data_IF_317479980984
#
_entry.id   IF_317479980984
#
_cell.length_a   1.000
_cell.length_b   1.000
_cell.length_c   1.000
_cell.angle_alpha   90.00
_cell.angle_beta   90.00
_cell.angle_gamma   90.00
#
_symmetry.space_group_name_H-M   'P 1'
#
loop_
_entity.id
_entity.type
_entity.pdbx_description
1 polymer ?
#
# COMPACT_ATOMS: atom_id res chain seq x y z
N UNK A 1 25.26 -38.00 -5.94
CA UNK A 1 24.82 -36.99 -6.80
C UNK A 1 23.99 -37.07 -7.68
N UNK A 2 22.99 -36.71 -7.27
CA UNK A 2 21.81 -36.56 -7.98
C UNK A 2 21.22 -35.07 -8.89
N UNK A 3 21.63 -34.50 -9.56
CA UNK A 3 21.43 -33.27 -10.53
C UNK A 3 19.67 -33.13 -10.03
N UNK A 4 19.27 -32.47 -9.00
CA UNK A 4 18.12 -32.17 -9.22
C UNK A 4 18.23 -30.16 -9.88
N UNK A 5 17.95 -30.65 -10.90
CA UNK A 5 18.15 -29.50 -11.97
C UNK A 5 16.30 -28.98 -11.65
N UNK A 6 16.01 -28.46 -10.68
CA UNK A 6 15.02 -27.58 -10.72
C UNK A 6 14.99 -26.29 -11.97
N UNK A 7 13.89 -26.99 -12.44
CA UNK A 7 13.23 -26.21 -13.83
C UNK A 7 12.81 -24.88 -13.31
N UNK A 8 13.82 -23.47 -13.30
CA UNK A 8 13.78 -22.60 -13.68
C UNK A 8 12.66 -22.33 -15.01
N UNK A 9 11.53 -22.65 -15.13
CA UNK A 9 10.65 -22.03 -15.87
C UNK A 9 10.72 -20.18 -16.14
N UNK A 10 11.49 -19.93 -17.31
CA UNK A 10 11.52 -18.85 -17.39
C UNK A 10 10.08 -17.69 -17.72
N UNK A 11 9.60 -17.24 -16.21
CA UNK A 11 8.51 -16.55 -16.12
C UNK A 11 8.36 -15.53 -17.36
N UNK A 12 7.35 -15.79 -18.62
CA UNK A 12 7.10 -15.11 -19.67
C UNK A 12 6.57 -13.75 -19.23
N UNK A 13 7.27 -12.54 -19.12
CA UNK A 13 6.77 -11.18 -18.69
C UNK A 13 7.64 -10.57 -17.72
N UNK A 14 8.31 -10.78 -17.15
CA UNK A 14 8.85 -10.06 -16.26
C UNK A 14 10.38 -9.75 -16.26
N UNK A 15 10.94 -8.41 -15.81
CA UNK A 15 10.83 -7.51 -15.03
C UNK A 15 9.37 -6.68 -15.94
N UNK A 16 8.08 -6.42 -15.59
CA UNK A 16 7.21 -5.34 -15.24
C UNK A 16 7.14 -4.40 -14.98
N UNK A 17 6.76 -3.03 -15.81
CA UNK A 17 6.29 -2.03 -14.71
C UNK A 17 5.22 -1.48 -14.61
N UNK A 18 4.52 -1.50 -13.23
CA UNK A 18 3.24 -0.98 -13.07
C UNK A 18 3.56 0.70 -12.64
N UNK A 19 2.73 1.19 -13.35
CA UNK A 19 2.43 2.74 -13.30
C UNK A 19 1.40 3.17 -12.45
N UNK A 20 1.02 4.18 -11.87
CA UNK A 20 0.63 5.27 -11.41
C UNK A 20 0.60 6.50 -11.58
N UNK A 21 -0.58 7.33 -11.86
CA UNK A 21 -0.48 8.52 -12.19
C UNK A 21 -1.54 9.65 -10.52
N UNK A 22 -0.17 10.56 -10.45
CA UNK A 22 -0.53 10.82 -8.88
C UNK A 22 -0.63 12.38 -9.30
N UNK A 23 -1.69 13.02 -8.76
CA UNK A 23 -1.37 14.77 -8.91
C UNK A 23 -1.96 15.42 -7.44
N UNK A 24 -0.97 16.23 -7.44
CA UNK A 24 -0.86 17.66 -5.76
C UNK A 24 -2.54 18.01 -6.07
N UNK A 25 -2.86 18.39 -7.06
CA UNK A 25 -4.52 18.57 -7.09
C UNK A 25 -5.33 17.67 -8.25
N UNK A 26 -6.16 17.43 -7.51
CA UNK A 26 -7.29 16.45 -8.33
C UNK A 26 -7.75 16.64 -9.47
N UNK A 27 -7.97 18.21 -9.33
CA UNK A 27 -8.59 19.07 -10.92
C UNK A 27 -7.49 19.59 -12.26
N UNK A 28 -6.17 19.22 -11.39
CA UNK A 28 -5.23 19.72 -12.19
C UNK A 28 -5.22 18.60 -13.62
N UNK A 29 -4.63 18.73 -14.87
CA UNK A 29 -4.39 18.26 -16.00
C UNK A 29 -3.04 17.38 -15.75
N UNK A 30 -2.11 18.55 -14.47
CA UNK A 30 -0.91 17.50 -14.78
C UNK A 30 -0.81 16.83 -13.35
N UNK A 31 0.21 15.84 -13.71
CA UNK A 31 0.28 14.47 -12.80
C UNK A 31 2.01 13.98 -12.99
N UNK A 32 2.92 13.25 -12.11
CA UNK A 32 3.51 12.45 -11.66
C UNK A 32 3.48 11.19 -12.02
N UNK A 33 4.37 10.20 -12.64
CA UNK A 33 4.15 9.01 -12.75
C UNK A 33 5.00 8.50 -12.01
N UNK A 34 4.39 8.10 -11.07
CA UNK A 34 4.89 6.84 -10.11
C UNK A 34 5.26 5.34 -10.30
N UNK A 35 6.17 4.77 -10.63
CA UNK A 35 6.78 3.71 -11.28
C UNK A 35 7.27 2.66 -10.04
N UNK A 36 6.91 1.03 -10.19
CA UNK A 36 7.22 0.42 -9.79
C UNK A 36 7.74 -1.49 -10.54
N UNK A 37 8.95 -1.37 -10.33
CA UNK A 37 9.33 -2.17 -11.11
C UNK A 37 9.11 -3.82 -10.28
N UNK A 38 8.23 -4.62 -11.02
CA UNK A 38 8.08 -5.75 -10.23
C UNK A 38 9.06 -7.21 -11.15
N UNK A 39 9.15 -7.82 -10.64
CA UNK A 39 10.03 -8.95 -11.42
C UNK A 39 9.46 -10.43 -11.29
N UNK A 40 8.33 -10.72 -10.64
CA UNK A 40 7.41 -12.10 -10.32
C UNK A 40 6.22 -11.58 -10.72
N UNK A 41 5.12 -12.76 -10.79
CA UNK A 41 3.74 -12.53 -9.81
C UNK A 41 3.50 -12.28 -8.74
N UNK A 42 4.41 -12.80 -7.99
CA UNK A 42 4.27 -11.90 -6.45
C UNK A 42 4.18 -10.86 -6.02
N UNK A 43 4.94 -10.16 -6.62
CA UNK A 43 5.29 -8.55 -6.52
C UNK A 43 4.21 -7.96 -7.17
N UNK A 44 3.75 -8.04 -8.75
CA UNK A 44 2.87 -7.90 -9.28
C UNK A 44 1.46 -7.50 -8.25
N UNK A 45 1.22 -9.06 -7.58
CA UNK A 45 -0.11 -8.69 -7.01
C UNK A 45 -0.02 -8.38 -5.63
N UNK A 46 1.10 -8.34 -5.21
CA UNK A 46 1.12 -7.60 -3.87
C UNK A 46 1.26 -5.98 -3.71
N UNK A 47 1.74 -5.57 -5.12
CA UNK A 47 2.09 -4.02 -5.49
C UNK A 47 0.77 -3.63 -5.83
N UNK A 48 -0.05 -4.40 -6.63
CA UNK A 48 -1.22 -3.68 -7.00
C UNK A 48 -2.45 -3.93 -5.53
N UNK A 49 -2.59 -4.76 -5.01
CA UNK A 49 -3.13 -4.63 -3.40
C UNK A 49 -3.02 -3.36 -2.64
N UNK A 50 -1.78 -3.30 -2.58
CA UNK A 50 -0.89 -1.97 -2.22
C UNK A 50 -1.88 -0.71 -2.56
N UNK A 51 -1.64 -0.64 -3.94
CA UNK A 51 -2.24 0.48 -4.82
C UNK A 51 -3.69 0.63 -4.31
N UNK A 52 -4.34 -0.59 -4.80
CA UNK A 52 -6.12 -0.78 -4.35
C UNK A 52 -6.28 -0.12 -2.87
N UNK A 53 -5.71 -0.43 -2.29
CA UNK A 53 -5.46 0.21 -0.33
C UNK A 53 -5.92 1.32 -0.50
N UNK A 54 -4.51 2.33 -0.98
CA UNK A 54 -4.87 3.84 -1.30
C UNK A 54 -5.28 4.11 -1.87
N UNK A 55 -6.05 3.90 -2.77
CA UNK A 55 -7.52 4.07 -4.16
C UNK A 55 -8.36 4.11 -2.75
N UNK A 56 -9.25 3.24 -2.01
CA UNK A 56 -10.10 2.74 -1.49
C UNK A 56 -9.72 3.75 -0.33
N UNK A 57 -8.86 4.28 0.62
CA UNK A 57 -8.76 5.10 0.91
C UNK A 57 -8.69 6.89 0.52
N UNK A 58 -8.36 7.17 -0.59
CA UNK A 58 -8.88 8.19 -1.13
C UNK A 58 -10.30 8.44 -1.52
N UNK A 59 -10.77 7.40 -1.44
CA UNK A 59 -11.95 7.27 -1.67
C UNK A 59 -12.98 6.95 -0.70
N UNK A 60 -12.43 7.14 0.48
CA UNK A 60 -12.97 7.33 2.19
C UNK A 60 -14.23 5.63 2.28
N UNK A 61 -13.38 4.65 1.16
CA UNK A 61 -14.27 3.83 1.51
C UNK A 61 -13.47 2.69 2.59
N UNK A 62 -13.89 2.28 3.42
CA UNK A 62 -14.04 1.82 4.64
C UNK A 62 -13.80 0.29 4.47
N UNK A 63 -15.13 -0.05 3.58
CA UNK A 63 -14.70 -1.52 3.41
C UNK A 63 -14.09 -2.24 2.70
N UNK A 64 -13.72 -1.82 1.72
CA UNK A 64 -12.84 -1.68 0.38
C UNK A 64 -11.55 -1.88 0.94
N UNK A 65 -10.74 -0.61 1.82
CA UNK A 65 -9.62 -0.26 2.92
C UNK A 65 -9.42 -1.99 3.66
N UNK A 66 -10.72 -2.47 4.06
CA UNK A 66 -10.57 -3.57 5.04
C UNK A 66 -10.16 -4.79 4.16
N UNK A 67 -10.74 -4.67 2.75
CA UNK A 67 -10.37 -5.94 2.09
C UNK A 67 -8.99 -5.68 1.67
N UNK A 68 -8.43 -4.86 1.61
CA UNK A 68 -6.77 -4.59 0.97
C UNK A 68 -6.05 -5.60 2.13
N UNK A 69 -6.67 -6.02 3.16
CA UNK A 69 -6.16 -6.01 4.43
C UNK A 69 -5.90 -7.47 4.58
N UNK A 70 -4.88 -8.10 5.00
CA UNK A 70 -5.08 -9.55 5.59
C UNK A 70 -5.00 -9.40 7.38
N UNK A 71 -6.13 -10.27 8.06
CA UNK A 71 -6.03 -9.58 9.43
C UNK A 71 -5.73 -11.41 9.85
N UNK A 72 -5.73 -11.40 10.91
CA UNK A 72 -5.27 -10.20 11.87
C UNK A 72 -3.91 -9.23 11.41
N UNK A 73 -4.50 -7.73 11.33
CA UNK A 73 -3.65 -6.56 11.26
C UNK A 73 -2.83 -6.11 11.73
N UNK A 74 -1.66 -5.95 11.60
CA UNK A 74 -0.61 -5.29 12.79
C UNK A 74 -0.13 -4.15 11.84
N UNK A 75 -0.63 -2.90 12.99
CA UNK A 75 0.37 -1.28 12.69
C UNK A 75 1.03 -1.11 14.24
N UNK A 76 2.24 -0.59 13.52
CA UNK A 76 3.16 0.28 14.14
C UNK A 76 2.93 1.35 13.57
N UNK A 77 2.57 2.59 14.46
CA UNK A 77 2.69 3.64 14.39
C UNK A 77 2.32 4.29 14.72
N UNK A 78 1.03 5.43 14.48
CA UNK A 78 0.14 6.62 15.46
C UNK A 78 0.57 7.97 15.93
N UNK A 79 2.11 8.21 15.47
CA UNK A 79 2.22 9.67 16.64
C UNK A 79 3.40 8.82 17.69
N UNK A 80 2.82 7.69 18.29
CA UNK A 80 2.96 7.18 19.88
C UNK A 80 4.13 5.99 19.38
N UNK A 81 4.24 5.25 18.29
CA UNK A 81 4.54 4.11 18.24
C UNK A 81 4.34 2.87 18.71
N UNK A 82 2.94 3.16 19.15
CA UNK A 82 2.40 1.74 19.69
C UNK A 82 1.97 0.55 18.82
N UNK A 83 1.44 -0.60 18.95
CA UNK A 83 1.46 -1.37 17.86
C UNK A 83 0.23 -1.74 18.50
N UNK A 84 -0.64 -2.27 17.03
CA UNK A 84 -2.08 -1.91 17.29
C UNK A 84 -2.40 -3.22 16.69
N UNK A 85 -2.76 -4.55 16.65
CA UNK A 85 -3.38 -5.46 16.08
C UNK A 85 -4.93 -5.44 16.13
N UNK A 86 -5.30 -5.59 14.79
CA UNK A 86 -6.98 -5.63 14.98
C UNK A 86 -7.20 -6.89 13.94
N UNK A 87 -7.96 -7.88 14.92
CA UNK A 87 -8.02 -9.33 14.24
C UNK A 87 -8.99 -9.24 13.83
N UNK A 88 -9.84 -8.99 13.37
CA UNK A 88 -11.39 -8.67 11.96
C UNK A 88 -11.44 -6.81 11.80
N UNK A 89 -12.28 -7.04 10.47
CA UNK A 89 -12.84 -6.18 10.18
C UNK A 89 -13.70 -5.31 11.05
N UNK A 90 -14.11 -4.06 11.18
CA UNK A 90 -13.11 -2.81 10.53
C UNK A 90 -11.77 -2.72 11.11
N UNK A 91 -11.26 -2.16 10.29
CA UNK A 91 -9.66 -1.61 10.74
C UNK A 91 -9.81 -0.18 11.56
N UNK A 92 -10.75 0.74 10.66
CA UNK A 92 -10.82 1.67 11.04
C UNK A 92 -12.75 2.07 12.01
N UNK A 93 -12.07 2.96 12.84
CA UNK A 93 -13.39 2.96 14.10
C UNK A 93 -14.95 4.02 13.32
N UNK A 94 -15.55 4.35 13.52
CA UNK A 94 -17.04 4.42 12.82
C UNK A 94 -16.71 5.99 12.70
N UNK A 95 -16.84 6.68 11.73
CA UNK A 95 -16.75 7.88 11.23
C UNK A 95 -15.13 8.18 10.64
N UNK A 96 -14.19 7.51 10.66
CA UNK A 96 -12.60 7.48 10.87
C UNK A 96 -12.41 8.82 9.85
N UNK A 97 -13.00 8.65 8.45
CA UNK A 97 -12.78 9.40 7.35
C UNK A 97 -13.31 11.01 7.79
N UNK A 98 -14.38 11.36 8.41
CA UNK A 98 -14.66 12.48 8.70
C UNK A 98 -14.46 12.90 9.28
N UNK A 99 -14.20 12.18 10.57
CA UNK A 99 -13.01 12.98 11.74
C UNK A 99 -11.53 13.39 10.93
N UNK A 100 -11.18 12.21 10.15
CA UNK A 100 -9.60 12.23 9.54
C UNK A 100 -9.51 13.80 8.71
N UNK A 101 -11.02 14.02 7.90
CA UNK A 101 -10.73 15.03 6.94
C UNK A 101 -11.09 16.38 7.96
N UNK A 102 -11.99 16.37 8.86
CA UNK A 102 -12.25 17.50 9.89
C UNK A 102 -10.74 17.89 10.23
N UNK A 103 -10.30 17.45 10.76
CA UNK A 103 -8.68 17.31 11.80
C UNK A 103 -7.54 17.48 10.84
N UNK A 104 -7.14 16.70 9.88
CA UNK A 104 -6.38 17.57 8.73
C UNK A 104 -6.36 18.27 7.80
N UNK A 105 -7.37 18.45 7.45
CA UNK A 105 -8.05 19.26 6.12
C UNK A 105 -8.07 18.19 4.91
N UNK A 106 -7.52 17.04 5.23
CA UNK A 106 -7.42 16.07 4.19
C UNK A 106 -8.02 15.67 3.07
N UNK A 107 -7.42 15.57 2.11
CA UNK A 107 -8.02 15.37 0.44
C UNK A 107 -7.96 13.94 -0.19
N UNK A 108 -7.10 13.53 -0.01
CA UNK A 108 -5.94 12.94 -0.74
C UNK A 108 -4.13 12.61 -0.24
N UNK A 109 -3.97 11.08 -0.74
CA UNK A 109 -2.67 10.69 -0.79
C UNK A 109 -2.14 10.66 -2.02
N UNK A 110 -0.93 10.39 -2.55
CA UNK A 110 0.10 10.19 -3.46
C UNK A 110 0.86 9.46 -2.70
N UNK A 111 1.31 9.11 -4.05
CA UNK A 111 2.30 7.81 -3.85
C UNK A 111 3.90 8.84 -4.44
N UNK A 112 4.79 8.75 -3.40
CA UNK A 112 6.26 9.35 -3.65
C UNK A 112 7.19 8.16 -4.58
N UNK A 113 7.08 6.82 -3.98
CA UNK A 113 7.55 6.00 -4.47
C UNK A 113 7.32 4.55 -4.13
N UNK A 114 7.46 3.47 -4.77
CA UNK A 114 6.84 2.17 -4.35
C UNK A 114 7.96 0.79 -4.39
N UNK A 115 8.77 0.70 -3.86
CA UNK A 115 10.37 -0.46 -3.74
C UNK A 115 9.48 -1.69 -3.39
N UNK A 116 9.87 -2.84 -4.41
CA UNK A 116 10.25 -4.30 -3.46
C UNK A 116 10.99 -4.05 -3.06
N UNK A 117 10.92 -4.99 -1.81
CA UNK A 117 12.55 -5.05 -1.48
C UNK A 117 13.21 -6.70 -1.27
N UNK A 118 11.72 -7.50 -1.01
CA UNK A 118 12.52 -8.62 -1.14
C UNK A 118 10.74 -9.88 -1.53
N UNK A 119 10.95 -10.76 -1.79
CA UNK A 119 9.51 -11.60 -2.26
C UNK A 119 9.90 -12.88 -2.48
N UNK A 120 9.07 -13.63 -1.96
CA UNK A 120 8.37 -15.27 -2.47
C UNK A 120 7.17 -15.28 -2.33
N UNK A 121 6.39 -16.30 -3.00
CA UNK A 121 4.86 -16.62 -3.40
C UNK A 121 4.13 -16.53 -1.91
N UNK A 122 4.25 -16.28 -0.72
CA UNK A 122 3.49 -16.19 0.29
C UNK A 122 3.63 -14.71 0.55
N UNK A 123 4.69 -13.83 0.15
CA UNK A 123 5.18 -12.78 1.10
C UNK A 123 6.02 -11.76 0.30
N UNK A 124 5.78 -10.73 0.39
CA UNK A 124 6.37 -9.67 -0.31
C UNK A 124 6.53 -8.39 0.77
N UNK A 125 7.55 -7.73 0.66
CA UNK A 125 8.32 -6.31 1.31
C UNK A 125 8.14 -5.38 0.50
N UNK A 126 7.52 -4.28 1.07
CA UNK A 126 7.60 -3.11 0.39
C UNK A 126 7.61 -1.90 1.05
N UNK A 127 9.47 -1.56 0.61
CA UNK A 127 9.77 0.21 1.36
C UNK A 127 8.60 0.90 0.07
N UNK A 128 8.09 2.20 0.84
CA UNK A 128 7.21 2.59 0.07
C UNK A 128 6.90 3.96 0.76
N UNK A 129 7.23 5.46 0.15
CA UNK A 129 6.58 6.56 0.39
C UNK A 129 5.01 7.33 -0.10
N UNK A 130 4.36 7.61 0.55
CA UNK A 130 3.30 8.45 0.38
C UNK A 130 3.27 9.50 1.18
N UNK A 131 2.38 10.85 -0.11
CA UNK A 131 2.48 11.99 0.62
C UNK A 131 1.05 12.29 0.60
N UNK A 132 0.23 13.76 1.93
CA UNK A 132 -0.72 13.30 1.95
C UNK A 132 -1.11 15.63 1.46
N UNK A 133 -2.34 15.50 0.89
CA UNK A 133 -2.31 16.71 0.23
C UNK A 133 -4.41 17.17 1.15
N UNK A 134 -3.64 18.78 0.96
CA UNK A 134 -5.38 19.34 1.28
C UNK A 134 -6.07 19.47 -0.18
N UNK A 135 -7.11 20.34 -0.19
CA UNK A 135 -7.76 20.01 -1.48
C UNK A 135 -6.96 21.35 -2.54
N UNK A 136 -6.13 22.45 -2.02
CA UNK A 136 -5.39 23.23 -2.78
C UNK A 136 -4.43 22.87 -3.40
N UNK A 137 -3.82 21.47 -2.62
CA UNK A 137 -2.71 21.20 -3.56
C UNK A 137 -1.62 21.25 -2.00
N UNK A 138 -1.50 22.14 -0.90
CA UNK A 138 -0.89 22.25 0.23
C UNK A 138 -0.51 20.99 1.01
N UNK A 139 0.91 20.35 0.89
CA UNK A 139 1.12 19.05 1.58
C UNK A 139 1.02 19.07 3.27
N UNK A 140 0.47 18.13 3.21
CA UNK A 140 0.04 17.97 4.97
C UNK A 140 1.34 17.08 5.93
N UNK A 141 1.61 16.17 4.54
CA UNK A 141 3.27 15.39 5.15
C UNK A 141 3.54 14.25 4.67
N UNK A 142 4.64 14.00 4.74
CA UNK A 142 5.52 12.91 3.65
C UNK A 142 5.94 11.50 4.70
N UNK A 143 5.18 10.41 4.27
CA UNK A 143 5.24 9.36 4.93
C UNK A 143 5.82 8.10 4.81
N UNK A 144 7.30 7.66 4.57
CA UNK A 144 8.06 6.63 4.41
C UNK A 144 7.60 5.97 5.31
N UNK A 145 7.01 4.59 4.66
CA UNK A 145 6.96 3.15 5.16
C UNK A 145 7.65 2.07 4.98
N UNK A 146 7.19 1.39 5.83
CA UNK A 146 7.51 -0.46 5.57
C UNK A 146 6.42 -1.23 5.58
N UNK A 147 5.84 -1.90 4.41
CA UNK A 147 4.44 -2.86 4.48
C UNK A 147 5.02 -4.46 4.51
N UNK A 148 4.15 -5.25 4.46
CA UNK A 148 4.71 -6.32 4.65
C UNK A 148 3.02 -6.93 4.03
N UNK A 149 2.96 -7.34 2.72
CA UNK A 149 2.12 -8.28 1.86
C UNK A 149 2.43 -9.36 2.56
N UNK A 150 0.77 -10.18 2.55
CA UNK A 150 0.88 -12.01 2.58
C UNK A 150 -0.26 -12.28 1.19
N UNK A 151 0.22 -13.23 0.99
CA UNK A 151 -0.49 -14.11 0.33
C UNK A 151 -1.63 -14.63 1.55
N UNK A 152 -2.65 -15.41 1.18
CA UNK A 152 -3.77 -15.81 2.30
C UNK A 152 -4.85 -16.19 1.64
N UNK A 153 -4.65 -17.84 1.05
CA UNK A 153 -5.93 -18.49 0.71
C UNK A 153 -6.41 -17.94 -1.01
N UNK A 154 -4.83 -17.42 -1.50
CA UNK A 154 -5.04 -16.61 -2.80
C UNK A 154 -5.31 -15.38 -3.18
N UNK A 155 -5.72 -14.34 -1.45
CA UNK A 155 -5.64 -13.06 -1.35
C UNK A 155 -4.42 -12.59 -1.19
N UNK A 156 -3.97 -11.85 -1.62
CA UNK A 156 -3.01 -10.98 -1.51
C UNK A 156 -3.57 -9.74 -0.59
N UNK A 157 -3.18 -9.00 0.59
CA UNK A 157 -3.22 -8.19 1.27
C UNK A 157 -2.73 -7.84 2.17
N UNK A 158 -2.64 -6.40 2.80
CA UNK A 158 -1.37 -5.94 3.89
C UNK A 158 -1.61 -6.20 5.58
N UNK A 159 -0.48 -7.48 5.36
CA UNK A 159 -0.79 -7.69 7.21
C UNK A 159 0.13 -7.37 7.80
N UNK A 160 1.14 -6.51 7.72
CA UNK A 160 1.68 -5.54 8.27
C UNK A 160 2.14 -4.14 7.89
N UNK A 161 1.68 -3.12 8.66
CA UNK A 161 2.45 -1.78 8.17
C UNK A 161 2.97 -0.90 9.46
N UNK A 162 4.11 -0.57 9.25
CA UNK A 162 5.06 0.47 9.81
C UNK A 162 5.39 1.90 8.37
N UNK A 163 4.55 2.89 9.71
CA UNK A 163 4.17 4.44 9.14
C UNK A 163 4.92 5.29 9.94
N UNK A 164 5.62 6.54 9.51
CA UNK A 164 5.50 7.76 10.26
C UNK A 164 4.41 9.07 10.14
N UNK A 165 2.93 8.42 9.20
CA UNK A 165 1.84 8.52 9.91
C UNK A 165 1.52 8.61 10.90
N UNK A 166 1.03 9.57 11.31
CA UNK A 166 0.15 9.66 12.57
C UNK A 166 -1.34 8.93 12.20
#
# INVERSE_FOLDING_TARGET
MSDNKKNSEEVKGYPKEIVTLEKIIKTSKNFEKVRTIVSNEYEEKAVNAAIAYMDSFNNRDASKCDESLNFPHVRLGLGNQEVRITENPPQNPPKFFEWFVNVYKWNHSCWDYRKVIQSNPNKVHLAIQFSRYRSDGTQIGIFPSFWVMTNQNNHWGIKMRSSFAP
#
